data_IF_343277370620
#
_entry.id   IF_343277370620
#
_cell.length_a   1.000
_cell.length_b   1.000
_cell.length_c   1.000
_cell.angle_alpha   90.00
_cell.angle_beta   90.00
_cell.angle_gamma   90.00
#
_symmetry.space_group_name_H-M   'P 1'
#
loop_
_entity.id
_entity.type
_entity.pdbx_description
1 polymer ?
#
# COMPACT_ATOMS: atom_id res chain seq x y z
N UNK A 1 9.72 -14.10 -9.46
CA UNK A 1 9.62 -12.22 -8.75
C UNK A 1 10.26 -13.12 -7.33
N UNK A 2 10.88 -12.49 -7.17
CA UNK A 2 11.81 -13.37 -5.56
C UNK A 2 11.30 -12.92 -4.22
N UNK A 3 11.28 -11.65 -4.38
CA UNK A 3 11.18 -10.76 -2.74
C UNK A 3 9.34 -9.75 -2.89
N UNK A 4 8.36 -10.19 -3.09
CA UNK A 4 7.14 -9.42 -2.45
C UNK A 4 6.71 -9.51 -1.28
N UNK A 5 6.14 -7.87 -0.98
CA UNK A 5 5.83 -7.61 0.76
C UNK A 5 4.43 -7.10 -0.12
N UNK A 6 3.15 -7.28 0.56
CA UNK A 6 2.20 -7.14 0.26
C UNK A 6 1.66 -6.32 1.60
N UNK A 7 1.11 -4.91 1.69
CA UNK A 7 0.55 -4.47 2.76
C UNK A 7 -0.74 -3.57 2.82
N UNK A 8 -1.41 -4.09 4.14
CA UNK A 8 -3.31 -3.53 3.91
C UNK A 8 -3.58 -4.79 3.38
N UNK A 9 -3.49 -5.76 3.15
CA UNK A 9 -4.55 -6.82 2.46
C UNK A 9 -5.79 -7.05 3.42
N UNK A 10 -7.21 -7.03 2.79
CA UNK A 10 -8.36 -6.95 3.35
C UNK A 10 -8.54 -8.44 3.25
N UNK A 11 -8.72 -8.69 4.98
CA UNK A 11 -8.97 -10.49 5.28
C UNK A 11 -10.11 -10.99 4.51
N UNK A 12 -11.13 -10.24 4.15
CA UNK A 12 -12.36 -11.11 4.11
C UNK A 12 -12.32 -10.71 2.09
N UNK A 13 -12.13 -9.87 1.54
CA UNK A 13 -11.98 -9.44 0.11
C UNK A 13 -10.85 -10.50 -0.64
N UNK A 14 -10.38 -11.02 0.16
CA UNK A 14 -9.61 -11.94 -1.23
C UNK A 14 -9.73 -13.51 -0.93
N UNK A 15 -9.98 -14.25 -1.89
CA UNK A 15 -10.09 -15.53 -1.50
C UNK A 15 -9.08 -16.35 -0.74
N UNK A 16 -9.60 -17.96 -0.45
CA UNK A 16 -8.46 -18.67 -0.11
C UNK A 16 -7.46 -19.20 -0.65
N UNK A 17 -7.82 -19.22 -2.16
CA UNK A 17 -7.37 -19.56 -2.95
C UNK A 17 -5.96 -18.83 -3.31
N UNK A 18 -6.25 -17.41 -3.17
CA UNK A 18 -5.11 -16.34 -3.67
C UNK A 18 -4.33 -16.43 -2.07
N UNK A 19 -4.43 -16.46 -1.05
CA UNK A 19 -4.34 -16.58 -0.28
C UNK A 19 -2.92 -17.59 0.22
N UNK A 20 -3.50 -18.70 -0.18
CA UNK A 20 -3.05 -19.99 -0.41
C UNK A 20 -1.67 -19.54 -1.59
N UNK A 21 -2.03 -19.33 -2.57
CA UNK A 21 -1.06 -19.22 -3.97
C UNK A 21 -0.19 -18.26 -3.03
N UNK A 22 -0.26 -16.98 -2.30
CA UNK A 22 0.96 -15.76 -1.86
C UNK A 22 1.18 -16.63 -0.52
N UNK A 23 1.00 -17.73 -0.24
CA UNK A 23 1.78 -18.41 1.10
C UNK A 23 3.00 -19.27 0.19
N UNK A 24 2.40 -19.97 -0.74
CA UNK A 24 3.23 -21.03 -1.59
C UNK A 24 4.40 -20.48 -2.27
N UNK A 25 4.13 -19.07 -2.59
CA UNK A 25 4.94 -18.28 -3.42
C UNK A 25 5.69 -17.57 -2.21
N UNK A 26 5.64 -17.21 -1.20
CA UNK A 26 6.80 -17.02 -0.29
C UNK A 26 6.21 -15.58 -0.08
N UNK A 27 5.44 -15.36 -0.61
CA UNK A 27 4.65 -13.46 -0.21
C UNK A 27 4.51 -12.71 1.25
N UNK A 28 5.06 -12.14 1.67
CA UNK A 28 4.92 -11.68 2.90
C UNK A 28 3.76 -10.79 2.53
N UNK A 29 2.47 -11.37 3.33
CA UNK A 29 1.41 -10.79 3.38
C UNK A 29 1.55 -10.17 4.61
N UNK A 30 0.48 -9.28 4.94
CA UNK A 30 0.65 -8.57 6.34
C UNK A 30 -1.06 -7.17 6.16
N UNK A 31 -1.74 -8.10 6.94
CA UNK A 31 -3.49 -7.40 6.37
C UNK A 31 -3.34 -6.12 7.22
N UNK A 32 -4.84 -5.62 6.80
CA UNK A 32 -5.20 -4.32 7.35
C UNK A 32 -5.35 -4.30 9.11
N UNK A 33 -5.65 -5.43 9.53
CA UNK A 33 -5.84 -5.64 10.75
C UNK A 33 -4.50 -5.40 11.21
N UNK A 34 -3.52 -6.21 10.78
CA UNK A 34 -1.99 -6.25 11.72
C UNK A 34 -1.58 -4.73 10.99
N UNK A 35 -1.73 -4.30 10.19
CA UNK A 35 -1.40 -2.99 10.37
C UNK A 35 -1.73 -2.09 11.47
N UNK A 36 -2.88 -2.21 11.26
CA UNK A 36 -3.63 -1.24 13.43
C UNK A 36 -3.11 -1.85 14.35
N UNK A 37 -2.65 -2.89 14.46
CA UNK A 37 -2.29 -3.81 15.77
C UNK A 37 -0.95 -2.98 16.17
N UNK A 38 -0.31 -2.91 15.13
CA UNK A 38 1.78 -2.38 15.17
C UNK A 38 1.52 -0.98 14.69
N UNK A 39 0.76 -0.18 14.04
CA UNK A 39 1.28 0.76 13.23
C UNK A 39 1.77 0.41 11.87
N UNK A 40 1.90 1.35 10.74
CA UNK A 40 2.22 1.47 9.61
C UNK A 40 3.67 1.75 9.39
N UNK A 41 4.06 2.56 10.52
CA UNK A 41 5.56 3.24 10.13
C UNK A 41 6.40 1.54 10.68
N UNK A 42 5.94 0.95 11.97
CA UNK A 42 6.71 -0.65 11.58
C UNK A 42 6.65 -1.66 10.75
N UNK A 43 5.12 -2.07 10.18
CA UNK A 43 5.11 -2.26 9.17
C UNK A 43 5.69 -2.09 8.09
N UNK A 44 5.59 -1.03 7.48
CA UNK A 44 6.97 -0.70 6.30
C UNK A 44 8.30 -1.18 6.54
N UNK A 45 8.47 -0.89 8.04
CA UNK A 45 10.07 -1.53 8.19
C UNK A 45 10.07 -2.67 8.00
N UNK A 46 9.56 -3.43 8.55
CA UNK A 46 9.36 -5.12 8.54
C UNK A 46 9.38 -5.30 6.85
N UNK A 47 8.25 -4.99 6.50
CA UNK A 47 7.94 -5.24 5.02
C UNK A 47 9.58 -5.15 3.73
N UNK A 48 9.83 -3.74 4.30
CA UNK A 48 11.34 -3.38 3.66
C UNK A 48 12.38 -4.26 4.19
N UNK A 49 12.26 -4.85 5.51
CA UNK A 49 13.42 -5.72 5.95
C UNK A 49 13.24 -6.67 5.24
N UNK A 50 12.08 -7.36 4.89
CA UNK A 50 11.93 -8.70 4.57
C UNK A 50 12.05 -8.64 2.66
N UNK A 51 12.42 -7.75 2.05
CA UNK A 51 12.96 -7.66 0.53
C UNK A 51 14.68 -7.80 0.76
N UNK A 52 15.11 -7.74 2.20
CA UNK A 52 16.32 -7.77 2.33
C UNK A 52 17.49 -7.02 1.75
N UNK A 53 18.20 -8.00 0.68
CA UNK A 53 19.13 -7.29 0.17
C UNK A 53 18.66 -6.70 -1.59
N UNK A 54 17.66 -6.66 -1.73
CA UNK A 54 17.01 -5.97 -2.93
C UNK A 54 17.78 -4.82 -2.88
N UNK A 55 18.75 -4.41 -4.38
CA UNK A 55 19.35 -3.63 -4.71
C UNK A 55 18.50 -2.37 -5.25
N UNK A 56 16.63 -2.95 -5.80
CA UNK A 56 15.99 -1.97 -6.27
C UNK A 56 14.69 -2.38 -5.95
N UNK A 57 13.89 -1.54 -5.52
CA UNK A 57 12.29 -2.18 -4.81
C UNK A 57 11.48 -1.00 -5.86
N UNK A 58 10.27 -1.69 -6.43
CA UNK A 58 9.45 -0.99 -6.90
C UNK A 58 8.29 -1.33 -6.09
N UNK A 59 7.44 0.27 -5.75
CA UNK A 59 6.08 0.18 -5.10
C UNK A 59 5.54 0.23 -5.75
N UNK A 60 4.23 -0.47 -5.99
CA UNK A 60 2.91 -0.17 -5.93
C UNK A 60 2.09 0.49 -4.91
N UNK A 61 0.98 1.59 -5.60
CA UNK A 61 0.22 1.87 -4.50
C UNK A 61 -1.36 1.92 -5.32
N UNK A 62 -1.49 1.04 -4.85
CA UNK A 62 -3.08 0.34 -4.88
C UNK A 62 -3.89 0.85 -3.97
N UNK A 63 -4.91 1.57 -4.59
CA UNK A 63 -5.61 2.69 -3.89
C UNK A 63 -6.92 1.51 -3.23
N UNK A 64 -7.10 0.57 -3.53
CA UNK A 64 -7.75 0.15 -2.82
C UNK A 64 -7.69 -0.62 -1.55
N UNK A 65 -6.34 -0.25 -0.93
CA UNK A 65 -5.94 -0.55 0.25
C UNK A 65 -6.44 -0.02 0.93
N UNK A 66 -7.16 1.41 0.70
CA UNK A 66 -7.76 1.78 1.31
C UNK A 66 -9.20 1.50 1.79
N UNK A 67 -9.71 2.04 3.21
CA UNK A 67 -10.99 2.10 3.50
C UNK A 67 -12.68 2.43 2.10
N UNK A 68 -13.32 1.98 2.06
CA UNK A 68 -14.49 2.52 0.91
C UNK A 68 -14.74 3.83 1.41
N UNK A 69 -14.89 4.40 2.48
CA UNK A 69 -15.03 5.40 3.10
C UNK A 69 -14.11 6.96 2.07
N UNK A 70 -12.84 6.42 2.11
CA UNK A 70 -12.01 7.40 1.49
C UNK A 70 -11.78 6.92 -0.15
N UNK A 71 -12.12 5.45 -0.63
CA UNK A 71 -12.31 5.55 -1.96
C UNK A 71 -12.60 5.32 -2.36
N UNK A 72 -13.95 5.66 -2.85
CA UNK A 72 -15.10 5.22 -3.42
C UNK A 72 -14.60 4.72 -5.47
N UNK A 73 -13.96 5.74 -5.45
CA UNK A 73 -13.05 5.67 -6.76
C UNK A 73 -12.42 4.23 -7.18
N UNK A 74 -11.79 3.72 -6.10
CA UNK A 74 -11.21 1.94 -6.29
C UNK A 74 -12.30 1.31 -6.38
N UNK A 75 -12.22 0.22 -7.69
CA UNK A 75 -13.33 -0.58 -7.21
C UNK A 75 -13.35 -1.29 -6.70
N UNK A 76 -12.58 -2.13 -5.93
CA UNK A 76 -11.88 -3.29 -5.28
C UNK A 76 -12.28 -2.87 -3.34
N UNK A 77 -11.83 -0.88 -3.60
CA UNK A 77 -12.20 -1.00 -1.92
C UNK A 77 -13.17 -1.12 -1.46
N UNK A 78 -13.07 -1.91 -0.08
CA UNK A 78 -13.62 -2.09 1.11
C UNK A 78 -14.00 -1.76 2.49
N UNK A 79 -14.45 -1.74 3.75
CA UNK A 79 -14.55 -2.24 4.41
C UNK A 79 -13.69 -2.13 5.41
N UNK A 80 -13.02 -1.25 6.27
CA UNK A 80 -11.88 -2.05 7.40
C UNK A 80 -10.09 -2.00 6.67
N UNK A 81 -10.01 -1.15 5.21
CA UNK A 81 -8.98 -0.90 4.80
C UNK A 81 -8.12 -0.21 5.66
N UNK A 82 -7.07 0.28 4.97
CA UNK A 82 -6.40 1.75 5.36
C UNK A 82 -6.92 3.10 5.62
N UNK A 83 -6.71 4.03 6.99
CA UNK A 83 -6.84 5.15 6.38
C UNK A 83 -6.13 6.21 5.18
N UNK A 84 -6.30 7.43 4.93
CA UNK A 84 -5.85 7.87 3.73
C UNK A 84 -4.08 8.18 4.85
N UNK A 85 -4.12 8.82 5.89
CA UNK A 85 -3.26 9.17 6.99
C UNK A 85 -2.16 7.76 7.09
N UNK A 86 -2.50 6.85 7.47
CA UNK A 86 -1.18 5.81 7.30
C UNK A 86 -0.79 5.11 6.12
N UNK A 87 -1.70 5.45 5.12
CA UNK A 87 -0.91 5.39 3.50
C UNK A 87 -0.09 6.59 3.07
N UNK A 88 -0.57 7.48 3.56
CA UNK A 88 0.72 8.74 3.25
C UNK A 88 1.67 8.72 3.91
N UNK A 89 1.64 8.27 5.24
CA UNK A 89 2.97 7.81 6.38
C UNK A 89 3.73 6.61 5.43
N UNK A 90 3.09 5.98 5.27
CA UNK A 90 4.06 4.63 4.65
C UNK A 90 4.83 5.02 3.44
N UNK A 91 3.96 5.93 2.23
CA UNK A 91 4.47 6.77 1.13
C UNK A 91 5.23 8.05 2.02
N UNK A 92 5.38 8.48 2.60
CA UNK A 92 6.58 9.28 3.21
C UNK A 92 7.53 8.77 3.77
N UNK A 93 7.51 7.24 4.42
CA UNK A 93 8.59 6.33 4.79
C UNK A 93 9.10 5.74 3.39
N UNK A 94 8.36 5.14 2.67
CA UNK A 94 9.08 4.83 1.21
C UNK A 94 9.54 5.66 0.74
N UNK A 95 9.20 6.78 0.12
CA UNK A 95 10.05 8.09 -0.07
C UNK A 95 11.18 8.05 0.24
N UNK A 96 11.88 7.98 1.74
CA UNK A 96 12.89 8.17 2.11
C UNK A 96 13.78 6.80 1.79
N UNK A 97 13.25 5.55 1.37
CA UNK A 97 13.97 4.44 1.08
C UNK A 97 14.86 4.18 0.13
N UNK A 98 16.40 4.29 0.14
CA UNK A 98 17.29 4.80 -0.94
C UNK A 98 16.82 3.72 -2.40
N UNK A 99 16.27 2.59 -1.76
CA UNK A 99 16.35 1.36 -2.56
C UNK A 99 15.22 1.63 -3.88
N UNK A 100 13.94 2.45 -3.11
CA UNK A 100 13.07 2.64 -4.34
C UNK A 100 13.52 3.60 -5.34
N UNK A 101 13.01 2.54 -6.27
CA UNK A 101 13.75 2.83 -7.83
C UNK A 101 12.61 3.41 -8.70
N UNK A 102 11.41 3.12 -8.52
CA UNK A 102 10.19 3.25 -9.49
C UNK A 102 9.10 3.09 -8.41
N UNK A 103 7.67 4.19 -8.70
CA UNK A 103 6.54 3.86 -8.13
C UNK A 103 5.38 4.18 -9.01
N UNK A 104 4.38 3.06 -8.76
CA UNK A 104 2.87 3.59 -9.65
C UNK A 104 1.89 3.48 -8.62
N UNK A 105 0.88 4.20 -9.31
CA UNK A 105 -0.54 4.04 -8.58
C UNK A 105 -1.68 3.34 -9.25
N UNK A 106 -2.24 2.31 -8.62
CA UNK A 106 -3.45 1.69 -9.86
C UNK A 106 -4.78 1.54 -8.69
N UNK A 107 -5.50 0.94 -9.62
CA UNK A 107 -7.08 0.57 -8.75
C UNK A 107 -7.67 2.35 -8.79
N UNK A 108 -7.85 2.93 -9.06
CA UNK A 108 -8.18 4.45 -9.41
C UNK A 108 -8.97 4.52 -10.59
N UNK A 109 -10.27 4.63 -10.62
CA UNK A 109 -11.43 5.36 -11.73
C UNK A 109 -12.33 6.01 -11.16
N UNK A 110 -11.17 7.36 -11.91
CA UNK A 110 -11.98 8.88 -11.57
C UNK A 110 -13.70 8.80 -11.95
N UNK A 111 -13.92 7.96 -13.33
CA UNK A 111 -15.80 7.97 -13.69
C UNK A 111 -16.12 7.65 -12.45
N UNK A 112 -15.83 6.60 -11.49
CA UNK A 112 -16.19 6.21 -10.51
C UNK A 112 -16.36 6.97 -8.89
N UNK A 113 -15.44 7.69 -9.13
CA UNK A 113 -15.21 8.64 -8.17
C UNK A 113 -16.31 9.57 -7.46
N UNK A 114 -16.56 9.64 -5.89
CA UNK A 114 -17.09 10.51 -5.36
C UNK A 114 -16.37 12.11 -4.86
N UNK A 115 -17.14 12.91 -5.95
CA UNK A 115 -16.08 14.53 -5.40
C UNK A 115 -15.11 14.18 -5.29
N UNK A 116 -14.45 13.45 -6.24
CA UNK A 116 -12.93 13.48 -6.73
C UNK A 116 -12.10 12.97 -5.12
N UNK A 117 -12.50 12.34 -4.46
CA UNK A 117 -12.54 11.63 -2.64
C UNK A 117 -10.87 10.89 -2.99
N UNK A 118 -10.86 9.98 -4.02
CA UNK A 118 -10.05 8.51 -4.35
C UNK A 118 -8.81 9.51 -4.40
N UNK A 119 -9.04 10.27 -5.67
CA UNK A 119 -8.05 11.51 -6.90
C UNK A 119 -7.55 12.14 -5.92
N UNK A 120 -7.91 12.75 -5.24
CA UNK A 120 -7.47 13.69 -3.75
C UNK A 120 -6.66 12.46 -2.82
N UNK A 121 -6.55 11.65 -2.35
CA UNK A 121 -6.25 10.67 -1.84
C UNK A 121 -4.96 10.26 -2.31
N UNK A 122 -4.94 10.24 -3.51
CA UNK A 122 -3.60 9.29 -4.61
C UNK A 122 -2.72 10.82 -4.45
N UNK A 123 -3.27 11.80 -4.89
CA UNK A 123 -2.53 13.25 -4.66
C UNK A 123 -1.76 13.23 -3.47
N UNK A 124 -1.88 13.13 -2.30
CA UNK A 124 -1.71 13.41 -0.80
C UNK A 124 -0.73 12.00 -0.77
N UNK A 125 -1.16 10.79 -1.52
CA UNK A 125 0.12 9.93 -1.35
C UNK A 125 1.54 10.25 -1.91
N UNK A 126 1.13 10.71 -3.25
CA UNK A 126 1.85 10.91 -4.54
C UNK A 126 3.33 12.25 -3.88
N UNK A 127 2.55 13.21 -3.09
CA UNK A 127 2.75 14.55 -2.11
C UNK A 127 4.17 13.82 -1.19
N UNK A 128 3.34 12.98 -0.58
CA UNK A 128 3.72 12.48 0.36
C UNK A 128 5.45 11.74 0.47
N UNK A 129 5.37 11.10 -0.73
CA UNK A 129 6.28 10.00 -1.38
C UNK A 129 7.37 10.98 -1.92
N UNK A 130 6.97 11.91 -2.30
CA UNK A 130 7.82 13.30 -2.96
C UNK A 130 8.31 13.90 -1.62
N UNK A 131 7.56 14.24 -0.81
CA UNK A 131 8.62 14.73 0.72
C UNK A 131 9.54 13.60 1.08
N UNK A 132 8.88 12.08 1.13
CA UNK A 132 10.27 11.32 2.00
C UNK A 132 10.99 11.56 0.97
N UNK A 133 10.80 11.69 -0.57
CA UNK A 133 12.43 11.29 -1.49
C UNK A 133 13.13 12.96 -1.47
N UNK A 134 12.82 13.98 -1.27
CA UNK A 134 13.34 14.75 -0.94
C UNK A 134 13.86 15.34 0.28
N UNK A 135 13.43 14.53 1.23
CA UNK A 135 14.40 14.43 2.50
C UNK A 135 15.52 13.55 2.47
N UNK A 136 16.11 12.54 1.30
CA UNK A 136 16.72 11.55 1.57
C UNK A 136 18.37 11.88 1.55
#
# INVERSE_FOLDING_TARGET
LTNVAQVGIHGFANAEPHARWALEHKIHSITAAKVREQGIGRTVKGALGFLGRAERVWVDFDMDVLDRAFAPGAPASGPGGLSPTELQEAAFLLGKERRVAGIDVTELDPSADVSDITVRAACAVLLSFFAGLASR
#
